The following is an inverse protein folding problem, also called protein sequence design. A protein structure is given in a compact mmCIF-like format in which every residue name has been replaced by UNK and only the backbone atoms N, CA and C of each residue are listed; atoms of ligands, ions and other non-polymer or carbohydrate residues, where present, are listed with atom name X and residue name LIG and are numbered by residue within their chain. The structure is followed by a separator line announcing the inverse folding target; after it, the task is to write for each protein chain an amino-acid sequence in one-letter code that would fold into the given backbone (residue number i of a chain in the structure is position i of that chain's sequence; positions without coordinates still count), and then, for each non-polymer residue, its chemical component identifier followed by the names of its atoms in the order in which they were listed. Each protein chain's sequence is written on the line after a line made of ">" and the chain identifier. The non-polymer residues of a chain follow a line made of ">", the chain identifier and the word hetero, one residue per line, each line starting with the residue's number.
data_IF_322613143183
#
_entry.id   IF_322613143183
#
_cell.length_a   1.000
_cell.length_b   1.000
_cell.length_c   1.000
_cell.angle_alpha   90.00
_cell.angle_beta   90.00
_cell.angle_gamma   90.00
#
_symmetry.space_group_name_H-M   'P 1'
#
loop_
_entity.id
_entity.type
_entity.pdbx_description
1 polymer ?
#
# COMPACT_ATOMS: atom_id res chain seq x y z
N UNK A 1 3.03 3.07 -22.42
CA UNK A 1 4.26 3.06 -21.22
C UNK A 1 3.43 3.40 -19.90
N UNK A 2 3.81 2.45 -18.67
CA UNK A 2 3.10 2.30 -17.96
C UNK A 2 3.31 3.90 -16.96
N UNK A 3 2.82 4.37 -16.50
CA UNK A 3 3.20 5.82 -15.47
C UNK A 3 4.15 5.38 -13.83
N UNK A 4 5.37 6.42 -14.49
CA UNK A 4 6.12 6.31 -12.82
C UNK A 4 6.24 7.22 -12.21
N UNK A 5 6.99 7.14 -10.95
CA UNK A 5 6.89 7.34 -9.94
C UNK A 5 8.44 7.33 -9.81
N UNK A 6 9.52 7.61 -9.61
CA UNK A 6 10.70 8.52 -8.67
C UNK A 6 10.67 8.80 -7.20
N UNK A 7 11.33 8.52 -6.67
CA UNK A 7 11.02 8.81 -4.85
C UNK A 7 12.79 9.24 -4.68
N UNK A 8 12.93 10.14 -4.28
CA UNK A 8 14.14 10.13 -3.60
C UNK A 8 14.12 9.79 -2.34
N UNK A 9 15.63 9.24 -1.08
CA UNK A 9 15.51 9.36 0.16
C UNK A 9 14.62 10.02 0.68
N UNK A 10 13.92 10.12 1.61
CA UNK A 10 12.77 10.67 2.77
C UNK A 10 11.60 10.73 1.98
N UNK A 11 11.26 11.01 0.51
CA UNK A 11 10.34 11.12 -0.49
C UNK A 11 8.82 10.22 0.10
N UNK A 12 7.96 11.34 0.69
CA UNK A 12 6.90 9.84 0.89
C UNK A 12 6.03 9.46 -0.28
N UNK A 13 5.82 8.19 -0.46
CA UNK A 13 4.36 7.83 -1.58
C UNK A 13 2.98 8.13 -1.23
N UNK A 14 2.87 7.19 -0.08
CA UNK A 14 1.58 7.64 0.65
C UNK A 14 1.42 8.19 2.18
N UNK A 15 1.11 9.13 2.37
CA UNK A 15 0.71 9.85 3.95
C UNK A 15 -0.39 8.85 4.37
N UNK A 16 -0.85 8.28 5.85
CA UNK A 16 -1.45 7.98 6.89
C UNK A 16 -3.16 8.60 6.78
N UNK A 17 -3.99 8.05 6.24
CA UNK A 17 -5.27 8.74 6.65
C UNK A 17 -5.58 9.90 4.88
N UNK A 18 -4.30 9.75 3.99
CA UNK A 18 -5.00 10.29 2.84
C UNK A 18 -6.08 9.16 2.24
N UNK A 19 -6.50 10.34 1.23
CA UNK A 19 -7.92 9.89 0.53
C UNK A 19 -7.13 9.20 -0.95
N UNK A 20 -6.82 8.61 -1.24
CA UNK A 20 -6.23 7.97 -2.67
C UNK A 20 -5.95 6.63 -3.15
N UNK A 21 -6.45 6.55 -4.49
CA UNK A 21 -7.20 5.42 -5.15
C UNK A 21 -6.67 4.62 -5.80
N UNK A 22 -5.04 5.26 -6.10
CA UNK A 22 -3.94 4.74 -6.59
C UNK A 22 -3.10 3.10 -5.96
N UNK A 23 -2.67 2.24 -6.88
CA UNK A 23 -1.92 1.44 -6.45
C UNK A 23 -0.51 1.43 -6.56
N UNK A 24 0.60 0.85 -6.05
CA UNK A 24 2.11 0.92 -6.67
C UNK A 24 2.73 -0.14 -6.79
N UNK A 25 3.12 -0.52 -7.62
CA UNK A 25 4.29 -1.57 -8.11
C UNK A 25 5.65 -1.14 -7.47
N UNK A 26 5.94 -1.43 -6.49
CA UNK A 26 7.71 -0.97 -6.35
C UNK A 26 8.55 -1.98 -7.07
N UNK A 27 9.00 -1.22 -8.26
CA UNK A 27 9.83 -1.88 -9.60
C UNK A 27 11.35 -2.04 -8.72
N UNK A 28 11.92 -0.91 -7.82
CA UNK A 28 13.10 -0.81 -7.75
C UNK A 28 13.02 0.13 -6.19
N UNK A 29 13.99 -0.51 -5.51
CA UNK A 29 14.23 -0.07 -4.03
C UNK A 29 13.66 -0.68 -2.93
N UNK A 30 13.51 0.35 -1.89
CA UNK A 30 13.15 -0.21 -0.39
C UNK A 30 12.46 1.06 0.03
N UNK A 31 10.77 0.87 0.54
CA UNK A 31 10.23 1.92 1.08
C UNK A 31 9.93 1.25 2.54
N UNK A 32 9.98 2.10 3.96
CA UNK A 32 9.45 1.85 5.18
C UNK A 32 8.21 2.38 5.22
N UNK A 33 7.24 1.72 6.20
CA UNK A 33 6.22 1.91 6.62
C UNK A 33 5.85 2.05 7.75
N UNK A 34 5.34 3.32 8.15
CA UNK A 34 5.12 4.21 9.44
C UNK A 34 3.74 4.04 9.45
N UNK A 35 3.64 4.08 10.95
CA UNK A 35 2.15 4.77 11.94
C UNK A 35 2.01 5.94 12.81
N UNK A 36 1.24 6.36 12.72
CA UNK A 36 1.34 7.48 13.60
C UNK A 36 0.74 7.02 15.03
N UNK A 37 1.48 7.25 16.18
CA UNK A 37 0.66 7.06 17.54
C UNK A 37 1.43 8.48 18.58
N UNK A 38 -0.20 8.93 18.65
CA UNK A 38 0.07 10.55 18.75
C UNK A 38 1.12 11.47 18.03
N UNK A 39 1.91 11.72 18.60
CA UNK A 39 2.95 13.14 17.84
C UNK A 39 3.85 12.25 17.01
N UNK A 40 4.30 11.05 17.29
CA UNK A 40 5.63 9.94 16.48
C UNK A 40 5.08 9.36 15.76
N UNK A 41 5.46 9.23 14.81
CA UNK A 41 5.15 7.74 13.84
C UNK A 41 6.64 6.98 13.95
N UNK A 42 6.15 5.95 14.01
CA UNK A 42 6.69 4.31 14.24
C UNK A 42 7.09 3.69 13.09
N UNK A 43 8.16 3.10 12.54
CA UNK A 43 8.51 2.36 11.81
C UNK A 43 8.02 0.56 11.70
N UNK A 44 6.52 -0.04 11.20
CA UNK A 44 5.86 -0.82 11.51
C UNK A 44 6.41 -2.01 10.47
N UNK A 45 7.10 -1.80 9.44
CA UNK A 45 7.49 -2.84 8.33
C UNK A 45 8.27 -2.44 7.15
N UNK A 46 8.60 -2.90 6.75
CA UNK A 46 9.67 -2.56 4.99
C UNK A 46 8.86 -3.66 4.29
N UNK A 47 8.94 -2.44 2.79
CA UNK A 47 8.82 -3.19 1.63
C UNK A 47 9.77 -3.24 0.30
N UNK A 48 9.76 -4.22 -0.01
CA UNK A 48 11.09 -4.62 -1.27
C UNK A 48 10.31 -4.49 -2.45
N UNK A 49 11.56 -4.72 -3.19
CA UNK A 49 11.34 -4.39 -4.78
C UNK A 49 10.57 -6.07 -4.82
N UNK A 50 9.60 -6.09 -5.96
CA UNK A 50 8.60 -7.02 -6.08
C UNK A 50 7.16 -6.94 -5.51
N UNK A 51 7.06 -5.81 -4.61
CA UNK A 51 5.50 -5.69 -3.55
C UNK A 51 4.86 -4.75 -4.15
N UNK A 52 3.51 -4.44 -3.54
CA UNK A 52 2.37 -3.83 -4.20
C UNK A 52 2.96 -3.00 -2.42
N UNK A 53 2.26 -1.17 -3.08
CA UNK A 53 1.97 -0.78 -2.13
C UNK A 53 0.17 -0.11 -2.32
N UNK A 54 -0.26 0.15 -1.42
CA UNK A 54 -1.15 0.83 -0.72
C UNK A 54 -2.66 -0.17 -1.98
N UNK A 55 -2.35 -1.55 -1.93
CA UNK A 55 -3.24 -1.98 -2.28
C UNK A 55 -4.67 -2.34 -1.47
N UNK A 56 -4.27 -2.09 -0.14
CA UNK A 56 -5.52 -2.10 1.29
C UNK A 56 -6.82 -1.34 1.06
N UNK A 57 -6.23 0.15 0.86
CA UNK A 57 -7.21 1.08 0.88
C UNK A 57 -7.86 1.10 -0.87
N UNK A 58 -6.93 0.51 -1.66
CA UNK A 58 -7.99 0.51 -3.34
C UNK A 58 -8.82 -0.26 -3.07
N UNK A 59 -8.57 -2.11 -2.32
CA UNK A 59 -9.89 -2.69 -2.41
C UNK A 59 -10.93 -2.30 -1.39
N UNK A 60 -10.22 -1.64 -0.40
CA UNK A 60 -11.48 -1.92 0.48
C UNK A 60 -12.72 -0.46 0.56
N UNK A 61 -11.38 0.32 -0.22
CA UNK A 61 -12.20 2.03 -0.49
C UNK A 61 -11.79 2.33 1.10
N UNK A 62 -11.15 2.18 2.00
CA UNK A 62 -10.71 2.85 3.02
C UNK A 62 -9.66 4.04 2.93
N UNK A 63 -9.30 5.37 3.91
CA UNK A 63 -7.74 5.84 3.79
C UNK A 63 -6.70 4.97 3.71
N UNK A 64 -5.68 5.54 3.66
CA UNK A 64 -4.40 4.98 3.66
C UNK A 64 -4.43 4.39 5.09
N UNK A 65 -3.68 3.37 5.41
CA UNK A 65 -3.56 2.51 6.75
C UNK A 65 -2.34 3.22 7.49
N UNK A 66 -1.51 3.13 6.75
CA UNK A 66 -0.20 3.77 7.06
C UNK A 66 0.49 4.85 6.00
N UNK A 67 1.45 5.85 6.58
CA UNK A 67 2.21 6.36 5.69
C UNK A 67 3.28 5.43 5.13
N UNK A 68 4.11 6.09 3.58
CA UNK A 68 5.04 4.72 3.33
C UNK A 68 6.22 5.95 2.75
N UNK A 69 7.62 5.49 2.91
CA UNK A 69 8.60 6.59 2.41
C UNK A 69 9.33 5.88 1.82
N UNK A 70 10.52 6.51 1.18
CA UNK A 70 11.26 5.96 0.25
C UNK A 70 12.62 5.76 1.63
N UNK A 71 13.58 4.73 1.61
CA UNK A 71 14.68 4.56 2.73
C UNK A 71 15.67 5.08 1.51
N UNK A 72 15.59 4.51 0.21
CA UNK A 72 17.04 4.73 -0.80
C UNK A 72 15.81 5.66 -2.26
N UNK A 73 16.83 5.88 -3.30
CA UNK A 73 16.03 5.70 -4.75
C UNK A 73 15.23 4.78 -4.85
N UNK A 74 14.11 4.93 -5.39
CA UNK A 74 12.62 4.32 -5.66
C UNK A 74 12.77 4.53 -7.02
N UNK A 75 11.57 3.06 -7.44
CA UNK A 75 10.97 3.65 -8.77
C UNK A 75 9.54 2.65 -8.69
N UNK A 76 9.05 3.15 -8.39
CA UNK A 76 7.21 2.65 -8.75
C UNK A 76 6.41 2.96 -10.11
N UNK A 77 6.13 1.71 -10.37
CA UNK A 77 5.01 1.77 -11.51
C UNK A 77 3.73 2.04 -10.97
N UNK A 78 3.12 3.17 -11.36
CA UNK A 78 1.41 3.18 -11.00
C UNK A 78 0.43 2.14 -11.70
N UNK A 79 -0.32 1.63 -10.81
CA UNK A 79 -1.31 0.66 -11.67
C UNK A 79 -2.57 1.34 -11.35
N UNK A 80 -3.67 1.63 -12.31
CA UNK A 80 -4.11 2.03 -12.53
C UNK A 80 -5.66 1.32 -12.02
N UNK A 81 -6.80 1.76 -11.09
CA UNK A 81 -7.58 0.88 -10.74
C UNK A 81 -8.68 0.86 -11.36
N UNK A 82 -9.11 1.23 -12.40
CA UNK A 82 -9.96 0.94 -13.55
C UNK A 82 -9.22 -0.10 -14.78
N UNK A 83 -7.98 -0.08 -14.56
CA UNK A 83 -7.35 -1.71 -15.28
C UNK A 83 -7.24 -2.55 -14.53
N UNK A 84 -7.39 -2.82 -12.95
CA UNK A 84 -7.33 -3.70 -12.10
C UNK A 84 -8.86 -4.10 -11.98
N UNK A 85 -9.63 -3.36 -12.14
CA UNK A 85 -10.92 -3.81 -11.79
C UNK A 85 -12.01 -4.55 -12.94
N UNK A 86 -11.28 -4.04 -14.04
CA UNK A 86 -11.59 -4.50 -15.41
C UNK A 86 -11.08 -6.03 -15.83
N UNK A 87 -10.10 -6.24 -14.78
CA UNK A 87 -9.07 -7.75 -14.74
C UNK A 87 -10.03 -8.49 -13.84
N UNK A 88 -10.52 -8.04 -12.79
CA UNK A 88 -11.03 -8.29 -11.56
C UNK A 88 -12.69 -8.60 -11.76
N UNK A 89 -12.90 -8.42 -12.77
CA UNK A 89 -14.41 -8.40 -13.42
C UNK A 89 -14.75 -9.83 -14.34
N UNK A 90 -13.26 -10.25 -14.78
CA UNK A 90 -13.00 -11.50 -15.62
C UNK A 90 -13.17 -12.57 -15.09
N UNK A 91 -12.57 -12.66 -13.47
CA UNK A 91 -12.69 -13.56 -12.74
C UNK A 91 -13.62 -14.06 -12.29
N UNK A 92 -13.98 -15.42 -11.43
CA UNK A 92 -15.20 -15.94 -10.91
C UNK A 92 -15.40 -14.97 -9.51
N UNK A 93 -16.57 -15.40 -9.42
CA UNK A 93 -16.58 -14.19 -7.91
C UNK A 93 -16.15 -14.51 -7.03
N UNK A 94 -15.99 -15.77 -6.59
CA UNK A 94 -15.40 -16.26 -5.44
C UNK A 94 -13.80 -15.59 -5.28
N UNK A 95 -13.24 -15.21 -6.54
CA UNK A 95 -11.65 -14.96 -6.50
C UNK A 95 -11.55 -13.19 -6.03
N UNK A 96 -12.51 -12.19 -6.44
CA UNK A 96 -12.96 -11.46 -5.40
C UNK A 96 -13.06 -11.21 -4.11
N UNK A 97 -14.13 -12.28 -3.51
CA UNK A 97 -13.96 -12.53 -2.22
C UNK A 97 -13.02 -13.22 -1.41
N UNK A 98 -12.71 -13.99 -2.13
CA UNK A 98 -10.90 -14.39 -1.22
C UNK A 98 -9.81 -12.92 -1.58
N UNK A 99 -10.16 -12.34 -1.95
CA UNK A 99 -8.42 -10.83 -2.16
C UNK A 99 -9.47 -10.04 -1.16
N UNK A 100 -10.79 -9.73 -0.82
CA UNK A 100 -11.30 -8.86 -0.20
C UNK A 100 -11.33 -9.45 1.72
N UNK A 101 -11.44 -10.56 1.81
CA UNK A 101 -11.21 -12.15 2.88
C UNK A 101 -9.96 -11.59 3.20
N UNK A 102 -8.40 -11.81 2.48
CA UNK A 102 -7.45 -11.81 3.34
C UNK A 102 -7.03 -10.47 3.31
N UNK A 103 -7.46 -9.08 2.89
CA UNK A 103 -7.22 -7.94 2.79
C UNK A 103 -7.90 -7.77 4.07
N UNK A 104 -8.93 -7.62 4.76
CA UNK A 104 -9.60 -7.54 6.13
C UNK A 104 -8.99 -8.06 7.19
N UNK A 105 -8.33 -9.68 6.45
CA UNK A 105 -7.57 -10.43 7.51
C UNK A 105 -6.25 -9.74 7.94
N UNK A 106 -5.32 -9.02 6.92
CA UNK A 106 -4.42 -8.47 6.93
C UNK A 106 -4.66 -6.92 7.69
N UNK A 107 -5.81 -6.47 7.50
CA UNK A 107 -5.67 -5.16 8.03
C UNK A 107 -6.22 -5.54 9.62
N UNK A 108 -7.22 -6.79 9.86
CA UNK A 108 -7.14 -6.41 11.54
C UNK A 108 -5.58 -7.25 12.24
N UNK A 109 -5.10 -8.05 11.28
CA UNK A 109 -3.65 -8.31 12.05
C UNK A 109 -2.48 -6.89 12.21
N UNK A 110 -2.75 -5.97 11.23
CA UNK A 110 -2.05 -4.53 11.57
C UNK A 110 -2.51 -3.47 12.36
N UNK A 111 -3.79 -3.94 12.22
CA UNK A 111 -4.52 -3.07 13.48
C UNK A 111 -4.01 -3.67 14.71
N UNK A 112 -3.69 -5.03 15.23
CA UNK A 112 -3.65 -5.81 16.42
C UNK A 112 -2.15 -5.60 16.71
N UNK A 113 -1.03 -5.20 15.96
CA UNK A 113 0.47 -4.66 16.21
C UNK A 113 -0.08 -3.12 17.00
N UNK A 114 -0.87 -2.76 17.17
CA UNK A 114 -1.83 -2.20 18.23
C UNK A 114 -0.76 -2.46 19.86
N UNK A 115 0.65 -1.90 19.70
CA UNK A 115 1.11 -1.03 20.57
C UNK A 115 1.53 -2.47 22.30
N UNK A 116 2.72 -3.30 22.01
CA UNK A 116 3.97 -3.55 23.12
C UNK A 116 5.06 -3.06 22.81
N UNK A 117 5.26 -1.32 22.59
CA UNK A 117 5.90 -0.97 22.48
C UNK A 117 6.00 0.63 23.31
#
# INVERSE_FOLDING_TARGET
>A
MADTINLKPNEYLLREGEESANMYYLQSGTLSVYKRKGNAEHQIGTIYSGELVGEMSFLDKKPRSASVRAIQECTLVIVPIEKFQKYLDKQPAWFGALITTLLDRLRRANTRIKIDI
#
